data_IF_149313324054
#
_entry.id   IF_149313324054
#
_cell.length_a   1.000
_cell.length_b   1.000
_cell.length_c   1.000
_cell.angle_alpha   90.00
_cell.angle_beta   90.00
_cell.angle_gamma   90.00
#
_symmetry.space_group_name_H-M   'P 1'
#
loop_
_entity.id
_entity.type
_entity.pdbx_description
1 polymer ?
#
# COMPACT_ATOMS: atom_id res chain seq x y z
N UNK A 1 -5.92 -8.20 -19.97
CA UNK A 1 -6.20 -7.49 -21.29
C UNK A 1 -4.19 -7.75 -21.53
N UNK A 2 -3.40 -8.77 -22.76
CA UNK A 2 -2.32 -8.52 -22.62
C UNK A 2 -1.91 -7.45 -23.90
N UNK A 3 -0.96 -6.34 -23.50
CA UNK A 3 -0.77 -5.65 -24.48
C UNK A 3 0.71 -5.72 -25.32
N UNK A 4 0.78 -5.82 -26.00
CA UNK A 4 2.14 -6.00 -26.77
C UNK A 4 2.61 -4.35 -26.94
N UNK A 5 3.87 -4.58 -26.59
CA UNK A 5 4.56 -2.71 -27.62
C UNK A 5 5.86 -3.62 -27.78
N UNK A 6 6.76 -2.40 -28.38
CA UNK A 6 7.90 -2.66 -28.89
C UNK A 6 9.12 -1.67 -28.58
N UNK A 7 9.97 -1.70 -28.34
CA UNK A 7 10.91 -0.60 -27.43
C UNK A 7 12.45 -1.47 -28.13
N UNK A 8 13.06 -0.71 -29.21
CA UNK A 8 13.82 -0.67 -29.98
C UNK A 8 13.91 -1.64 -30.67
N UNK A 9 14.72 -3.12 -31.04
CA UNK A 9 14.76 -4.66 -31.36
C UNK A 9 13.69 -5.43 -30.68
N UNK A 10 13.16 -5.20 -29.58
CA UNK A 10 12.42 -6.01 -28.52
C UNK A 10 11.44 -5.70 -27.89
N UNK A 11 10.10 -7.03 -28.57
CA UNK A 11 9.01 -6.92 -28.17
C UNK A 11 8.84 -7.20 -26.65
N UNK A 12 7.85 -6.67 -26.30
CA UNK A 12 7.62 -7.13 -24.73
C UNK A 12 5.98 -7.42 -24.99
N UNK A 13 5.89 -7.77 -23.65
CA UNK A 13 4.03 -8.18 -23.73
C UNK A 13 3.85 -7.80 -22.23
N UNK A 14 3.25 -6.53 -22.26
CA UNK A 14 2.29 -6.86 -20.44
C UNK A 14 0.92 -7.07 -20.13
N UNK A 15 0.68 -7.66 -19.37
CA UNK A 15 -0.41 -8.14 -18.33
C UNK A 15 -1.20 -7.52 -17.61
N UNK A 16 -2.37 -6.99 -18.30
CA UNK A 16 -3.05 -5.86 -17.31
C UNK A 16 -3.53 -6.63 -15.80
N UNK A 17 -4.46 -7.61 -16.22
CA UNK A 17 -4.62 -8.90 -15.15
C UNK A 17 -3.87 -9.13 -13.95
N UNK A 18 -1.99 -9.19 -14.65
CA UNK A 18 -1.36 -9.84 -13.60
C UNK A 18 -0.34 -8.90 -13.16
N UNK A 19 -0.40 -7.75 -14.19
CA UNK A 19 0.82 -6.41 -13.94
C UNK A 19 1.90 -7.29 -14.22
N UNK A 20 2.10 -8.33 -15.22
CA UNK A 20 3.73 -8.85 -15.73
C UNK A 20 3.94 -8.08 -16.68
N UNK A 21 5.64 -8.04 -17.08
CA UNK A 21 5.94 -7.57 -18.10
C UNK A 21 6.85 -9.14 -18.30
N UNK A 22 6.72 -9.59 -19.53
CA UNK A 22 7.38 -10.73 -20.60
C UNK A 22 8.29 -10.14 -21.59
N UNK A 23 9.29 -10.80 -21.92
CA UNK A 23 9.63 -10.84 -23.11
C UNK A 23 9.16 -11.85 -24.37
N UNK A 24 8.44 -12.52 -24.03
CA UNK A 24 7.42 -13.90 -24.83
C UNK A 24 5.99 -13.76 -24.73
N UNK A 25 5.35 -13.82 -25.65
CA UNK A 25 3.95 -13.99 -25.47
C UNK A 25 2.92 -15.46 -25.07
N UNK A 26 4.18 -16.45 -24.12
CA UNK A 26 3.90 -16.91 -23.66
C UNK A 26 3.59 -16.65 -22.24
N UNK A 27 2.65 -16.79 -21.82
CA UNK A 27 1.93 -16.69 -20.59
C UNK A 27 2.70 -17.68 -19.57
N UNK A 28 3.90 -17.46 -18.91
CA UNK A 28 4.19 -18.54 -17.66
C UNK A 28 2.99 -19.04 -16.94
N UNK A 29 2.48 -20.31 -17.48
CA UNK A 29 1.19 -20.86 -17.21
C UNK A 29 0.75 -20.36 -15.66
N UNK A 30 -0.73 -19.81 -16.09
CA UNK A 30 -1.32 -19.33 -14.98
C UNK A 30 -1.72 -20.13 -13.71
N UNK A 31 -1.01 -20.07 -12.99
CA UNK A 31 -0.77 -21.12 -11.69
C UNK A 31 -1.75 -20.31 -10.85
N UNK A 32 -3.14 -21.08 -10.58
CA UNK A 32 -3.99 -20.84 -9.97
C UNK A 32 -3.88 -19.07 -9.23
N UNK A 33 -4.66 -18.46 -10.02
CA UNK A 33 -4.88 -17.37 -8.39
C UNK A 33 -5.52 -17.92 -7.68
N UNK A 34 -4.38 -18.20 -6.87
CA UNK A 34 -5.24 -18.32 -5.37
C UNK A 34 -6.07 -17.94 -4.96
N UNK A 35 -7.11 -18.33 -4.55
CA UNK A 35 -8.08 -17.72 -4.37
C UNK A 35 -8.14 -16.62 -2.94
N UNK A 36 -7.64 -15.90 -2.37
CA UNK A 36 -7.50 -15.16 -1.58
C UNK A 36 -8.74 -15.31 -0.36
N UNK A 37 -9.28 -15.86 0.35
CA UNK A 37 -10.41 -15.59 0.93
C UNK A 37 -11.06 -14.11 1.15
N UNK A 38 -11.64 -13.64 1.23
CA UNK A 38 -12.48 -12.17 1.12
C UNK A 38 -11.84 -11.48 2.36
N UNK A 39 -11.81 -12.26 3.18
CA UNK A 39 -11.69 -12.46 4.56
C UNK A 39 -9.70 -11.76 4.94
N UNK A 40 -9.18 -11.90 4.36
CA UNK A 40 -7.61 -11.78 4.57
C UNK A 40 -7.38 -9.82 3.38
N UNK A 41 -6.95 -9.52 4.03
CA UNK A 41 -6.49 -8.13 3.27
C UNK A 41 -4.93 -8.86 2.85
N UNK A 42 -4.38 -8.33 1.89
CA UNK A 42 -3.28 -8.67 1.04
C UNK A 42 -2.26 -7.48 1.94
N UNK A 43 -2.62 -6.15 1.47
CA UNK A 43 -1.92 -5.19 2.23
C UNK A 43 -2.46 -3.85 2.94
N UNK A 44 -2.41 -3.63 3.47
CA UNK A 44 -3.41 -2.11 4.11
C UNK A 44 -1.79 -1.22 4.24
N UNK A 45 -1.89 0.02 3.80
CA UNK A 45 -0.95 1.24 3.63
C UNK A 45 -1.75 2.94 4.78
N UNK A 46 -1.48 2.61 6.07
CA UNK A 46 -2.11 3.74 7.17
C UNK A 46 -1.15 4.37 7.26
N UNK A 47 -1.44 5.98 6.81
CA UNK A 47 -0.43 7.14 7.20
C UNK A 47 -1.10 7.83 8.22
N UNK A 48 -0.49 7.40 9.21
CA UNK A 48 -0.40 8.01 10.79
C UNK A 48 0.33 9.29 11.22
N UNK A 49 0.98 10.06 9.87
CA UNK A 49 1.51 10.98 10.30
C UNK A 49 2.05 12.07 8.64
N UNK A 50 1.31 12.49 7.93
CA UNK A 50 1.96 13.12 7.18
C UNK A 50 2.97 14.60 7.40
N UNK A 51 3.22 14.81 8.52
CA UNK A 51 4.21 15.55 9.21
C UNK A 51 5.65 14.76 9.23
N UNK A 52 6.40 15.60 8.74
CA UNK A 52 8.31 14.83 9.00
C UNK A 52 8.95 15.90 9.69
N UNK A 53 9.62 15.77 10.54
CA UNK A 53 10.81 16.34 11.15
C UNK A 53 12.12 16.61 10.45
N UNK A 54 12.08 16.20 9.12
CA UNK A 54 13.43 16.16 8.19
C UNK A 54 12.69 16.48 6.87
N UNK A 55 13.48 17.02 6.21
CA UNK A 55 13.62 17.91 4.66
C UNK A 55 13.83 17.27 3.43
N UNK A 56 14.05 15.80 3.35
CA UNK A 56 14.78 14.95 2.50
C UNK A 56 14.74 15.83 0.77
N UNK A 57 15.93 16.52 0.09
CA UNK A 57 15.63 16.49 -1.01
C UNK A 57 15.16 15.94 -2.19
N UNK A 58 14.96 14.44 -1.84
CA UNK A 58 14.04 13.60 -2.97
C UNK A 58 12.81 12.94 -2.00
N UNK A 59 12.53 13.58 -0.88
CA UNK A 59 11.13 13.19 -0.54
C UNK A 59 10.14 13.36 -1.95
N UNK A 60 9.35 12.10 -2.93
CA UNK A 60 8.65 12.11 -3.00
C UNK A 60 7.43 13.30 -2.81
N UNK A 61 7.40 12.69 -1.46
CA UNK A 61 6.29 13.31 -0.65
C UNK A 61 6.09 14.55 -0.05
N UNK A 62 7.36 15.74 -0.83
CA UNK A 62 7.22 17.02 -0.32
C UNK A 62 7.54 17.30 0.81
N UNK A 63 8.10 16.46 1.38
CA UNK A 63 8.84 16.73 3.12
C UNK A 63 7.39 16.08 4.03
N UNK A 64 6.65 14.87 3.17
CA UNK A 64 5.74 14.16 3.67
C UNK A 64 4.48 14.67 3.76
N UNK A 65 3.96 16.13 3.23
CA UNK A 65 2.96 16.21 3.55
C UNK A 65 1.92 16.51 2.18
N UNK A 66 2.68 16.25 1.27
CA UNK A 66 2.15 16.03 -0.28
C UNK A 66 1.24 17.39 -0.86
N UNK A 67 1.71 18.68 -0.42
CA UNK A 67 1.95 20.13 -0.75
C UNK A 67 -0.07 20.25 0.00
N UNK A 68 0.22 19.57 1.27
CA UNK A 68 -1.06 19.76 2.01
C UNK A 68 -0.90 20.45 3.38
N UNK A 69 -1.68 20.66 4.26
CA UNK A 69 -1.49 20.77 5.76
C UNK A 69 -0.78 19.62 6.65
N UNK A 70 0.39 19.99 7.01
CA UNK A 70 0.90 18.49 7.70
C UNK A 70 -0.30 18.71 9.19
N UNK A 71 -0.35 17.29 9.13
CA UNK A 71 -1.13 16.42 10.63
C UNK A 71 -0.76 15.43 10.97
N UNK A 72 -0.91 14.89 12.15
CA UNK A 72 -0.75 14.03 13.23
C UNK A 72 -2.06 13.41 12.92
N UNK A 73 -2.13 11.87 12.97
CA UNK A 73 -3.65 11.38 12.79
C UNK A 73 -3.89 11.22 13.95
N UNK A 74 -5.35 11.61 14.48
CA UNK A 74 -5.99 11.29 15.71
C UNK A 74 -6.35 10.22 16.39
N UNK A 75 -6.95 9.88 17.55
CA UNK A 75 -7.15 8.40 17.92
C UNK A 75 -9.16 8.06 17.08
N UNK A 76 -9.47 9.60 17.44
CA UNK A 76 -10.97 8.62 16.91
C UNK A 76 -10.98 8.47 14.95
N UNK A 77 -9.92 8.67 14.44
CA UNK A 77 -9.62 8.54 13.43
C UNK A 77 -8.84 7.00 12.59
N UNK A 78 -8.09 6.69 13.72
CA UNK A 78 -7.48 5.24 14.22
C UNK A 78 -8.95 4.31 14.76
N UNK A 79 -9.41 4.39 15.87
CA UNK A 79 -10.55 3.79 15.82
C UNK A 79 -11.61 3.33 14.30
N UNK A 80 -11.91 4.57 13.93
CA UNK A 80 -12.66 4.39 12.73
C UNK A 80 -12.28 3.42 11.87
N UNK A 81 -11.11 3.65 11.22
CA UNK A 81 -10.35 2.40 10.47
C UNK A 81 -10.11 1.03 11.49
N UNK A 82 -9.97 0.67 12.24
CA UNK A 82 -10.01 -0.24 12.92
C UNK A 82 -11.76 -1.19 12.80
N UNK A 83 -12.60 -0.22 12.89
CA UNK A 83 -14.02 -0.61 12.95
C UNK A 83 -14.46 -0.56 11.10
N UNK A 84 -13.92 -0.08 10.58
CA UNK A 84 -14.00 -0.50 9.18
C UNK A 84 -13.40 -1.64 8.39
N UNK A 85 -12.23 -1.93 9.19
CA UNK A 85 -11.43 -3.47 8.61
C UNK A 85 -12.34 -4.24 9.60
N UNK A 86 -13.12 -4.57 10.57
CA UNK A 86 -13.98 -5.53 11.25
C UNK A 86 -15.35 -5.63 10.71
N UNK A 87 -15.76 -4.48 10.07
CA UNK A 87 -16.74 -4.49 9.36
C UNK A 87 -17.50 -5.09 8.08
N UNK A 88 -15.97 -4.75 7.58
CA UNK A 88 -15.35 -5.57 6.52
C UNK A 88 -15.21 -7.03 6.56
N UNK A 89 -15.22 -7.68 7.84
CA UNK A 89 -14.61 -9.00 8.32
C UNK A 89 -13.79 -9.36 7.96
N UNK A 90 -12.76 -8.00 7.96
CA UNK A 90 -10.93 -8.68 7.50
C UNK A 90 -10.73 -9.47 8.87
N UNK A 91 -10.56 -10.78 8.81
CA UNK A 91 -9.58 -11.65 10.20
C UNK A 91 -8.07 -11.38 9.88
N UNK A 92 -7.48 -11.06 8.59
CA UNK A 92 -6.10 -11.79 8.61
C UNK A 92 -5.37 -10.10 7.46
N UNK A 93 -4.22 -9.59 8.48
CA UNK A 93 -3.53 -8.34 7.38
C UNK A 93 -2.16 -9.56 7.34
N UNK A 94 -2.06 -9.35 5.56
CA UNK A 94 -0.64 -10.08 5.01
C UNK A 94 0.85 -9.06 4.88
N UNK A 95 0.24 -7.59 5.01
CA UNK A 95 0.85 -6.64 4.96
C UNK A 95 0.66 -5.52 5.60
N UNK A 96 1.20 -5.21 6.97
CA UNK A 96 0.22 -3.99 7.57
C UNK A 96 1.76 -2.93 7.70
N UNK A 97 1.16 -1.84 6.74
CA UNK A 97 2.66 -0.83 6.88
C UNK A 97 1.83 0.75 7.33
N UNK A 98 2.45 1.32 8.36
CA UNK A 98 2.42 2.39 9.41
C UNK A 98 3.07 3.12 8.66
N UNK A 99 3.11 4.09 8.33
CA UNK A 99 3.70 5.25 7.00
C UNK A 99 3.04 6.94 7.38
N UNK A 100 3.68 7.47 6.15
CA UNK A 100 3.73 8.78 6.65
C UNK A 100 4.89 9.70 6.11
N UNK A 101 4.82 10.88 6.64
CA UNK A 101 6.44 11.68 6.88
C UNK A 101 7.58 11.07 7.64
N UNK A 102 6.92 11.16 8.75
CA UNK A 102 7.77 10.45 9.85
C UNK A 102 7.01 10.26 10.92
N UNK A 103 6.64 8.20 10.29
CA UNK A 103 5.58 7.61 11.36
C UNK A 103 5.52 7.37 13.14
N UNK A 104 7.23 7.98 13.45
CA UNK A 104 7.16 8.23 14.62
C UNK A 104 7.45 8.76 15.42
N UNK A 105 6.52 10.30 15.19
CA UNK A 105 6.73 11.86 15.26
C UNK A 105 4.75 11.38 15.56
N UNK A 106 4.53 10.19 15.53
CA UNK A 106 2.94 9.25 15.85
C UNK A 106 3.06 8.08 16.73
N UNK A 107 3.98 7.96 17.36
CA UNK A 107 4.51 6.33 18.01
C UNK A 107 3.27 5.77 18.94
N UNK A 108 2.70 6.41 19.63
CA UNK A 108 1.07 6.49 20.61
C UNK A 108 0.47 5.95 19.63
N UNK A 109 0.20 5.84 18.05
CA UNK A 109 -0.91 5.24 17.11
C UNK A 109 0.50 4.23 16.15
N UNK A 110 1.37 4.51 16.56
CA UNK A 110 2.31 3.53 15.96
C UNK A 110 2.15 2.13 16.96
N UNK A 111 1.71 1.98 18.13
CA UNK A 111 1.73 1.29 18.79
C UNK A 111 0.25 0.58 19.58
N UNK A 112 -0.41 1.59 19.28
CA UNK A 112 -1.78 1.54 18.80
C UNK A 112 -2.35 0.46 17.63
N UNK A 113 -2.00 0.64 16.65
CA UNK A 113 -2.10 -0.34 15.59
C UNK A 113 -1.84 -1.33 15.67
N UNK A 114 -0.59 -1.50 16.48
CA UNK A 114 0.47 -3.35 16.26
C UNK A 114 -0.83 -3.79 17.43
N UNK A 115 -1.29 -3.04 18.63
CA UNK A 115 -2.25 -4.04 19.65
C UNK A 115 -3.21 -4.29 19.25
N UNK A 116 -3.85 -3.49 18.41
CA UNK A 116 -5.90 -3.59 17.62
C UNK A 116 -5.91 -4.18 16.70
N UNK A 117 -4.80 -4.90 15.68
CA UNK A 117 -4.95 -5.46 14.03
C UNK A 117 -3.75 -6.64 14.57
#
# INVERSE_FOLDING_TARGET
MLKEFKVNSKTYYFDSENFTLSTSATHPNSKLKKLIPKTILQKVVINISNSCNLSCSYCYADGGNYGMDSRIMNQQTANAIIEDLKRKNIKQINRLILFGGEPFLNIKLFVYFIEKL
#
